data_IF_228678707272
#
_entry.id   IF_228678707272
#
_cell.length_a   1.000
_cell.length_b   1.000
_cell.length_c   1.000
_cell.angle_alpha   90.00
_cell.angle_beta   90.00
_cell.angle_gamma   90.00
#
_symmetry.space_group_name_H-M   'P 1'
#
loop_
_entity.id
_entity.type
_entity.pdbx_description
1 polymer ?
#
# COMPACT_ATOMS: atom_id res chain seq x y z
N UNK A 1 21.88 -5.64 22.23
CA UNK A 1 21.26 -6.07 21.58
C UNK A 1 19.87 -5.81 21.53
N UNK A 2 19.50 -5.28 20.39
CA UNK A 2 17.83 -4.73 20.65
C UNK A 2 17.47 -5.99 20.18
N UNK A 3 16.32 -5.61 21.16
CA UNK A 3 15.04 -6.80 20.96
C UNK A 3 13.93 -6.04 19.69
N UNK A 4 13.88 -7.37 19.12
CA UNK A 4 12.45 -6.86 18.02
C UNK A 4 10.81 -6.74 18.84
N UNK A 5 10.06 -5.87 19.34
CA UNK A 5 9.37 -5.71 20.04
C UNK A 5 7.80 -6.35 19.25
N UNK A 6 7.95 -5.88 18.09
CA UNK A 6 6.46 -6.37 17.42
C UNK A 6 6.95 -7.43 15.89
N UNK A 7 6.16 -8.18 16.00
CA UNK A 7 6.02 -9.24 14.69
C UNK A 7 4.71 -8.80 14.31
N UNK A 8 4.83 -8.80 12.39
CA UNK A 8 3.22 -8.91 12.13
C UNK A 8 2.53 -9.83 12.39
N UNK A 9 1.48 -9.59 12.31
CA UNK A 9 0.11 -10.60 13.01
C UNK A 9 -1.17 -10.47 12.17
N UNK A 10 -1.10 -10.54 10.93
CA UNK A 10 -2.20 -10.29 9.82
C UNK A 10 -3.12 -11.48 10.12
N UNK A 11 -4.23 -10.85 10.03
CA UNK A 11 -5.68 -11.91 9.67
C UNK A 11 -5.46 -13.07 8.23
N UNK A 12 -5.62 -14.23 8.79
CA UNK A 12 -5.92 -15.35 7.70
C UNK A 12 -7.01 -15.14 5.98
N UNK A 13 -7.86 -13.65 6.83
CA UNK A 13 -9.12 -14.13 5.62
C UNK A 13 -8.79 -13.15 4.42
N UNK A 14 -7.38 -12.81 4.23
CA UNK A 14 -7.44 -12.29 3.31
C UNK A 14 -7.57 -12.72 1.73
N UNK A 15 -9.06 -11.73 1.22
CA UNK A 15 -9.50 -12.47 -0.20
C UNK A 15 -8.25 -12.89 -1.19
N UNK A 16 -8.02 -11.43 -1.51
CA UNK A 16 -6.94 -11.15 -2.45
C UNK A 16 -5.22 -12.45 -2.36
N UNK A 17 -4.84 -12.71 -1.37
CA UNK A 17 -4.03 -14.16 -0.80
C UNK A 17 -4.43 -15.20 -1.25
N UNK A 18 -6.02 -15.47 -0.87
CA UNK A 18 -6.44 -16.51 -1.28
C UNK A 18 -6.87 -16.75 -2.65
N UNK A 19 -7.36 -15.88 -3.36
CA UNK A 19 -7.62 -15.67 -4.59
C UNK A 19 -6.75 -15.54 -6.02
N UNK A 20 -5.62 -15.71 -5.19
CA UNK A 20 -4.14 -15.60 -5.96
C UNK A 20 -3.70 -16.92 -6.51
N UNK A 21 -3.50 -17.12 -7.71
CA UNK A 21 -2.35 -18.01 -7.75
C UNK A 21 -1.29 -18.33 -6.86
N UNK A 22 -1.75 -19.74 -6.49
CA UNK A 22 -0.89 -20.05 -5.55
C UNK A 22 0.84 -20.13 -6.02
N UNK A 23 1.85 -19.90 -4.62
CA UNK A 23 3.31 -20.00 -5.13
C UNK A 23 4.10 -21.09 -4.18
N UNK A 24 5.26 -21.36 -4.34
CA UNK A 24 6.00 -22.54 -4.01
C UNK A 24 6.55 -20.82 -2.78
N UNK A 25 6.27 -21.58 -1.28
CA UNK A 25 6.83 -20.87 -0.66
C UNK A 25 8.62 -21.08 -0.55
N UNK A 26 9.25 -20.15 -0.56
CA UNK A 26 10.52 -19.93 -0.22
C UNK A 26 11.13 -20.29 1.29
N UNK A 27 11.69 -21.36 1.51
CA UNK A 27 12.38 -22.45 2.89
C UNK A 27 12.84 -20.55 4.04
N UNK A 28 12.39 -20.69 5.46
CA UNK A 28 13.30 -19.82 6.33
C UNK A 28 14.51 -19.99 6.06
N UNK A 29 14.94 -19.56 6.63
CA UNK A 29 16.74 -18.89 6.92
C UNK A 29 16.68 -20.02 7.85
N UNK A 30 17.97 -21.14 8.27
CA UNK A 30 18.77 -21.70 9.25
C UNK A 30 19.93 -21.83 9.35
N UNK A 31 20.71 -22.09 10.14
CA UNK A 31 22.03 -21.57 10.63
C UNK A 31 22.42 -19.91 10.57
N UNK A 32 23.66 -20.39 10.34
CA UNK A 32 24.45 -18.93 10.18
C UNK A 32 24.68 -18.52 8.95
N UNK A 33 24.89 -17.35 9.30
CA UNK A 33 25.32 -16.72 6.98
C UNK A 33 25.51 -15.06 6.91
N UNK A 34 26.38 -15.25 6.42
CA UNK A 34 26.38 -13.74 6.03
C UNK A 34 26.63 -13.00 4.28
N UNK A 35 25.98 -12.41 4.31
CA UNK A 35 25.73 -11.10 3.26
C UNK A 35 26.30 -9.65 3.10
N UNK A 36 26.52 -9.13 1.81
CA UNK A 36 27.15 -8.23 1.74
C UNK A 36 25.49 -7.41 1.54
N UNK A 37 24.30 -7.65 1.63
CA UNK A 37 23.20 -7.26 1.89
C UNK A 37 21.98 -7.72 1.98
N UNK A 38 21.29 -7.33 3.36
CA UNK A 38 20.77 -8.05 3.91
C UNK A 38 19.22 -7.13 4.09
N UNK A 39 18.50 -7.72 3.58
CA UNK A 39 16.75 -6.39 2.80
C UNK A 39 16.14 -7.03 4.24
N UNK A 40 14.94 -6.51 4.64
CA UNK A 40 14.03 -6.85 5.90
C UNK A 40 12.66 -6.44 5.07
N UNK A 41 12.20 -6.90 4.85
CA UNK A 41 10.40 -6.99 4.32
C UNK A 41 10.57 -7.20 2.77
N UNK A 42 10.49 -8.62 2.17
CA UNK A 42 9.64 -8.91 1.11
C UNK A 42 8.40 -7.85 0.15
N UNK A 43 7.73 -6.65 1.08
CA UNK A 43 6.99 -6.17 0.34
C UNK A 43 7.61 -5.52 -1.06
N UNK A 44 6.50 -4.71 -1.47
CA UNK A 44 6.69 -3.61 -3.56
C UNK A 44 8.25 -3.14 -2.60
N UNK A 45 8.78 -2.41 -1.75
CA UNK A 45 9.96 -1.14 -1.58
C UNK A 45 11.02 -2.25 -1.32
N UNK A 46 10.94 -3.63 -0.48
CA UNK A 46 11.91 -4.67 -0.45
C UNK A 46 12.82 -5.44 -1.84
N UNK A 47 11.25 -5.64 -2.18
CA UNK A 47 11.50 -6.37 -3.94
C UNK A 47 12.07 -5.52 -5.21
N UNK A 48 12.07 -4.29 -4.83
CA UNK A 48 12.01 -3.21 -6.05
C UNK A 48 13.98 -3.15 -5.69
N UNK A 49 14.06 -2.89 -4.21
CA UNK A 49 15.20 -2.92 -3.66
C UNK A 49 16.29 -3.90 -4.18
N UNK A 50 16.39 -5.22 -3.73
CA UNK A 50 16.63 -6.42 -3.94
C UNK A 50 17.10 -6.25 -5.25
N UNK A 51 15.91 -6.69 -6.03
CA UNK A 51 16.40 -6.82 -7.77
C UNK A 51 17.15 -5.68 -7.93
N UNK A 52 16.91 -4.05 -8.00
CA UNK A 52 18.15 -3.06 -8.02
C UNK A 52 19.36 -3.56 -7.67
N UNK A 53 19.50 -3.66 -6.55
CA UNK A 53 20.80 -4.23 -5.99
C UNK A 53 21.49 -5.62 -6.54
N UNK A 54 20.77 -6.48 -7.19
CA UNK A 54 20.96 -7.43 -7.60
C UNK A 54 21.55 -7.25 -9.48
N UNK A 55 21.16 -6.22 -9.95
CA UNK A 55 21.26 -5.86 -10.86
C UNK A 55 22.62 -4.67 -11.17
N UNK A 56 23.02 -3.99 -9.76
CA UNK A 56 23.81 -3.31 -9.85
C UNK A 56 25.27 -4.06 -8.76
N UNK A 57 24.91 -4.95 -8.64
CA UNK A 57 25.92 -6.13 -8.37
C UNK A 57 25.46 -7.02 -8.62
N UNK A 58 26.14 -7.58 -9.86
CA UNK A 58 25.82 -9.06 -9.92
C UNK A 58 26.39 -10.00 -9.63
N UNK A 59 27.56 -10.02 -9.39
CA UNK A 59 28.20 -10.84 -8.31
C UNK A 59 28.38 -10.84 -6.77
N UNK A 60 27.48 -10.13 -6.17
CA UNK A 60 27.15 -10.44 -4.69
C UNK A 60 25.34 -10.82 -4.51
N UNK A 61 25.76 -11.69 -3.73
CA UNK A 61 24.80 -12.30 -2.80
C UNK A 61 23.87 -11.45 -1.99
N UNK A 62 22.26 -11.26 -2.65
CA UNK A 62 21.82 -10.14 -1.86
C UNK A 62 20.55 -11.24 -1.11
N UNK A 63 20.39 -11.02 0.14
CA UNK A 63 19.38 -11.57 0.91
C UNK A 63 18.33 -11.13 1.35
N UNK A 64 17.37 -11.56 0.86
CA UNK A 64 15.77 -10.87 1.44
C UNK A 64 15.27 -11.83 2.01
N UNK A 65 14.60 -11.03 3.26
CA UNK A 65 13.91 -11.73 4.23
C UNK A 65 12.38 -11.29 4.92
N UNK A 66 11.65 -11.96 4.92
CA UNK A 66 9.93 -11.89 4.95
C UNK A 66 9.73 -12.20 6.64
N UNK A 67 9.73 -11.76 7.61
CA UNK A 67 8.48 -12.43 8.26
C UNK A 67 7.21 -14.16 8.33
N UNK A 68 6.61 -13.50 7.13
CA UNK A 68 5.73 -14.44 6.25
C UNK A 68 5.69 -14.96 5.26
N UNK A 69 5.05 -15.10 4.61
CA UNK A 69 4.76 -15.76 3.40
C UNK A 69 4.81 -13.85 2.30
N UNK A 70 5.72 -14.08 1.49
CA UNK A 70 5.19 -13.31 0.26
C UNK A 70 3.64 -12.86 -0.49
N UNK A 71 2.92 -11.50 -0.16
CA UNK A 71 1.66 -11.51 -0.64
C UNK A 71 0.64 -11.60 0.39
N UNK A 72 1.15 -12.30 2.11
CA UNK A 72 0.40 -12.61 2.84
C UNK A 72 0.24 -10.82 3.78
N UNK A 73 1.41 -10.31 3.52
CA UNK A 73 1.40 -8.65 4.82
C UNK A 73 0.51 -7.79 3.50
N UNK A 74 1.07 -6.30 4.34
CA UNK A 74 -0.05 -5.03 3.96
C UNK A 74 -0.06 -4.94 2.93
N UNK A 75 1.22 -5.72 1.61
CA UNK A 75 1.69 -5.38 0.44
C UNK A 75 0.56 -6.22 -0.90
N UNK A 76 -0.05 -7.22 0.21
CA UNK A 76 -1.11 -7.95 -1.00
C UNK A 76 -2.43 -7.91 -0.23
N UNK A 77 -2.86 -6.53 0.88
CA UNK A 77 -4.45 -6.36 1.44
C UNK A 77 -4.13 -5.27 1.05
N UNK A 78 -3.91 -4.40 -0.13
CA UNK A 78 -4.30 -2.96 -0.26
C UNK A 78 -5.62 -3.18 -1.20
N UNK A 79 -6.10 -2.15 -1.73
CA UNK A 79 -7.07 -1.76 -2.74
C UNK A 79 -6.86 -2.37 -3.86
N UNK A 80 -5.79 -1.82 -4.27
CA UNK A 80 -5.27 -3.16 -5.50
C UNK A 80 -4.57 -1.93 -6.55
N UNK A 81 -5.26 -0.47 -6.12
CA UNK A 81 -4.83 0.78 -6.72
C UNK A 81 -3.04 1.19 -7.06
N UNK A 82 -2.92 1.34 -8.57
CA UNK A 82 -1.49 1.85 -8.80
C UNK A 82 -1.49 3.15 -8.54
N UNK A 83 -1.78 4.17 -8.30
CA UNK A 83 -2.23 5.85 -8.17
C UNK A 83 -0.59 6.15 -8.59
N UNK A 84 -0.63 7.13 -10.25
CA UNK A 84 0.03 7.98 -10.07
C UNK A 84 0.03 9.52 -9.90
N UNK A 85 -1.32 10.05 -10.00
CA UNK A 85 -0.86 11.90 -9.04
C UNK A 85 -0.79 11.60 -8.16
N UNK A 86 -0.30 12.99 -7.60
CA UNK A 86 -0.13 13.28 -6.52
C UNK A 86 -1.64 13.17 -5.82
N UNK A 87 -1.45 12.58 -4.37
CA UNK A 87 -2.50 12.75 -3.39
C UNK A 87 -2.43 13.03 -1.90
N UNK A 88 -1.72 14.58 -2.05
CA UNK A 88 -1.81 14.72 -0.75
C UNK A 88 -2.82 15.57 0.16
N UNK A 89 -3.29 14.64 0.79
CA UNK A 89 -4.62 14.34 1.97
C UNK A 89 -4.77 15.63 2.26
N UNK A 90 -3.62 16.47 2.69
CA UNK A 90 -3.25 17.67 3.79
C UNK A 90 -3.93 18.37 2.93
N UNK A 91 -3.61 18.53 1.73
CA UNK A 91 -4.05 20.04 1.14
C UNK A 91 -5.40 19.82 0.40
N UNK A 92 -5.96 20.76 0.35
CA UNK A 92 -7.79 21.13 0.22
C UNK A 92 -7.50 20.85 -1.54
N UNK A 93 -6.48 21.08 -2.57
CA UNK A 93 -6.56 20.33 -3.67
C UNK A 93 -6.02 18.98 -3.97
N UNK A 94 -5.64 18.92 -3.13
CA UNK A 94 -4.48 17.40 -3.32
C UNK A 94 -2.98 17.22 -4.09
N UNK A 95 -2.91 19.00 -3.93
CA UNK A 95 -2.07 18.51 -5.06
C UNK A 95 -0.69 19.43 -4.04
N UNK A 96 -1.04 20.72 -3.03
CA UNK A 96 -0.31 21.20 -2.33
C UNK A 96 0.71 22.46 -3.34
N UNK A 97 2.17 22.28 -3.03
CA UNK A 97 3.16 22.70 -3.98
C UNK A 97 3.42 22.31 -5.44
N UNK A 98 3.47 23.05 -5.80
CA UNK A 98 3.19 22.72 -7.71
C UNK A 98 4.66 22.12 -7.59
N UNK A 99 5.69 22.36 -7.58
CA UNK A 99 6.99 21.79 -7.59
C UNK A 99 7.14 20.28 -6.70
N UNK A 100 6.96 20.26 -5.92
CA UNK A 100 6.83 19.39 -5.04
C UNK A 100 5.66 18.51 -5.81
N UNK A 101 5.10 18.66 -5.79
CA UNK A 101 3.65 17.82 -6.42
C UNK A 101 3.90 16.94 -7.83
N UNK A 102 4.65 18.20 -8.46
CA UNK A 102 5.49 17.57 -10.10
C UNK A 102 6.53 16.71 -9.93
N UNK A 103 7.41 17.12 -9.20
CA UNK A 103 8.46 15.65 -8.52
C UNK A 103 7.76 14.63 -8.24
N UNK A 104 6.75 14.95 -7.47
CA UNK A 104 6.11 13.86 -7.01
C UNK A 104 5.25 12.98 -7.76
N UNK A 105 4.71 13.35 -8.92
CA UNK A 105 4.44 13.04 -10.02
C UNK A 105 5.30 12.24 -10.85
N UNK A 106 6.48 12.67 -11.23
CA UNK A 106 7.41 12.11 -11.74
C UNK A 106 7.65 10.32 -10.50
N UNK A 107 7.70 10.69 -9.34
CA UNK A 107 7.99 9.87 -8.48
C UNK A 107 7.18 8.36 -8.51
N UNK A 108 5.89 9.08 -8.54
CA UNK A 108 5.02 7.37 -8.60
C UNK A 108 4.81 7.45 -9.98
N UNK A 109 4.90 8.15 -11.01
CA UNK A 109 5.32 7.38 -12.71
C UNK A 109 5.79 6.68 -12.54
N UNK A 110 7.96 7.00 -12.02
CA UNK A 110 8.46 5.66 -12.11
C UNK A 110 8.24 4.62 -11.57
N UNK A 111 7.52 4.40 -10.44
CA UNK A 111 7.32 3.05 -9.85
C UNK A 111 5.95 2.33 -10.44
N UNK A 112 4.82 3.21 -11.46
CA UNK A 112 4.17 2.45 -12.17
C UNK A 112 4.67 2.22 -13.20
N UNK A 113 5.69 2.35 -14.10
CA UNK A 113 6.68 2.05 -15.28
C UNK A 113 7.26 1.12 -14.73
N UNK A 114 7.91 1.06 -14.14
CA UNK A 114 8.98 -0.19 -13.52
C UNK A 114 7.43 -1.20 -13.40
N UNK A 115 6.70 -1.38 -12.62
CA UNK A 115 5.85 -2.49 -12.49
C UNK A 115 5.25 -3.04 -13.35
N UNK A 116 4.90 -2.12 -14.61
CA UNK A 116 4.33 -2.46 -15.60
C UNK A 116 5.26 -3.13 -16.78
N UNK A 117 6.78 -2.72 -16.53
CA UNK A 117 7.73 -3.51 -17.40
C UNK A 117 8.29 -4.35 -16.54
N UNK A 118 7.96 -4.57 -15.48
CA UNK A 118 8.05 -6.29 -14.72
C UNK A 118 7.63 -7.10 -14.95
N UNK A 119 5.71 -6.82 -15.06
CA UNK A 119 4.61 -7.26 -15.50
C UNK A 119 4.64 -8.19 -16.70
N UNK A 120 4.61 -7.25 -17.62
CA UNK A 120 5.24 -7.45 -18.97
C UNK A 120 6.30 -8.73 -19.11
N UNK A 121 7.45 -8.25 -18.45
CA UNK A 121 8.64 -8.95 -19.22
C UNK A 121 8.23 -10.57 -18.02
N UNK A 122 8.20 -10.51 -16.95
CA UNK A 122 7.89 -11.60 -16.47
C UNK A 122 6.70 -12.59 -16.68
N UNK A 123 5.44 -12.07 -17.34
CA UNK A 123 4.46 -12.44 -17.50
C UNK A 123 3.31 -12.28 -15.93
N UNK A 124 3.46 -11.58 -15.51
CA UNK A 124 2.78 -11.35 -14.21
C UNK A 124 1.55 -11.62 -14.38
N UNK A 125 0.47 -12.65 -13.74
CA UNK A 125 -0.77 -12.27 -14.13
C UNK A 125 -0.80 -11.81 -12.82
N UNK A 126 -1.17 -11.22 -12.22
CA UNK A 126 -2.00 -10.07 -11.42
C UNK A 126 -3.19 -8.96 -12.42
N UNK A 127 -3.86 -9.77 -13.05
CA UNK A 127 -4.86 -8.65 -13.40
C UNK A 127 -4.85 -7.65 -13.45
N UNK A 128 -3.20 -6.43 -14.00
CA UNK A 128 -3.07 -5.57 -14.03
C UNK A 128 -3.85 -4.82 -15.24
N UNK A 129 -4.44 -3.68 -15.18
CA UNK A 129 -5.58 -2.98 -16.03
C UNK A 129 -5.67 -1.33 -15.99
N UNK A 130 -4.96 -0.88 -17.25
CA UNK A 130 -4.46 0.44 -16.76
C UNK A 130 -6.06 0.97 -16.98
N UNK A 131 -6.29 1.27 -15.97
CA UNK A 131 -8.36 1.69 -16.25
C UNK A 131 -8.45 2.83 -15.91
N UNK A 132 -7.63 3.42 -14.93
CA UNK A 132 -7.94 4.44 -14.32
C UNK A 132 -8.44 4.45 -13.20
N UNK A 133 -8.99 5.96 -12.60
CA UNK A 133 -9.80 5.59 -11.22
C UNK A 133 -10.91 6.63 -11.37
N UNK A 134 -11.69 6.45 -10.45
CA UNK A 134 -12.78 7.34 -9.86
C UNK A 134 -12.46 8.12 -8.51
N UNK A 135 -12.69 9.14 -8.57
CA UNK A 135 -13.10 9.93 -7.18
C UNK A 135 -14.62 10.51 -7.11
N UNK A 136 -14.97 9.49 -6.31
CA UNK A 136 -16.49 9.98 -6.38
C UNK A 136 -17.10 10.64 -5.08
N UNK A 137 -18.49 11.47 -5.02
CA UNK A 137 -18.82 12.15 -3.59
C UNK A 137 -20.48 11.86 -4.10
N UNK A 138 -21.27 12.18 -2.89
CA UNK A 138 -22.72 12.04 -3.08
C UNK A 138 -23.21 13.89 -1.92
N UNK A 139 -21.93 13.76 -0.87
CA UNK A 139 -22.33 15.13 -0.37
C UNK A 139 -21.67 16.27 -0.77
N UNK A 140 -22.70 17.38 -0.34
CA UNK A 140 -21.85 18.52 -1.07
C UNK A 140 -20.26 19.47 -0.55
N UNK A 141 -19.95 18.49 0.61
CA UNK A 141 -18.58 18.65 0.56
C UNK A 141 -17.30 17.87 0.15
N UNK A 142 -17.75 16.21 -0.46
CA UNK A 142 -16.93 15.89 -1.12
C UNK A 142 -17.04 16.43 -2.73
N UNK A 143 -18.44 16.98 -3.37
CA UNK A 143 -18.15 17.82 -4.40
C UNK A 143 -17.62 18.74 -4.68
N UNK A 144 -17.50 19.83 -2.97
CA UNK A 144 -16.42 20.83 -3.24
C UNK A 144 -15.04 20.42 -3.03
N UNK A 145 -14.46 19.08 -2.56
CA UNK A 145 -12.94 18.22 -2.53
C UNK A 145 -13.03 17.74 -4.37
N UNK A 146 -13.91 17.36 -4.94
CA UNK A 146 -13.56 17.12 -6.35
C UNK A 146 -13.20 18.50 -7.48
N UNK A 147 -14.40 19.77 -6.73
CA UNK A 147 -14.05 20.49 -7.68
C UNK A 147 -12.40 21.21 -7.11
N UNK A 148 -12.04 21.43 -6.32
CA UNK A 148 -10.63 21.61 -5.35
C UNK A 148 -9.83 20.88 -6.64
N UNK A 149 -9.86 19.38 -6.17
CA UNK A 149 -8.87 18.41 -7.08
C UNK A 149 -8.64 18.67 -8.47
N UNK A 150 -9.92 19.05 -9.07
CA UNK A 150 -9.81 19.72 -10.53
C UNK A 150 -9.09 20.69 -10.86
N UNK A 151 -9.11 21.85 -9.64
CA UNK A 151 -8.24 23.03 -10.50
C UNK A 151 -6.56 22.29 -10.07
N UNK A 152 -6.65 21.46 -9.20
CA UNK A 152 -5.22 21.09 -8.83
C UNK A 152 -4.55 20.30 -10.46
N UNK A 153 -5.39 19.75 -10.73
CA UNK A 153 -5.28 18.88 -12.07
C UNK A 153 -4.75 19.77 -13.53
N UNK A 154 -5.63 20.65 -13.41
CA UNK A 154 -5.56 22.35 -14.36
C UNK A 154 -3.78 22.48 -13.79
N UNK A 155 -3.72 23.33 -12.85
CA UNK A 155 -2.18 23.72 -12.06
C UNK A 155 -1.32 22.38 -12.67
N UNK A 156 -1.30 21.17 -12.91
CA UNK A 156 -0.76 20.09 -12.73
C UNK A 156 -0.44 19.69 -14.44
N UNK A 157 -1.44 20.52 -15.45
CA UNK A 157 -1.92 20.07 -16.72
C UNK A 157 -1.79 18.61 -16.71
N UNK A 158 -2.78 18.00 -16.52
CA UNK A 158 -3.21 16.02 -15.63
C UNK A 158 -4.56 16.18 -16.37
N UNK A 159 -4.84 15.47 -17.12
CA UNK A 159 -6.03 14.81 -17.49
C UNK A 159 -6.76 14.30 -16.80
N UNK A 160 -8.32 14.69 -16.88
CA UNK A 160 -9.30 14.65 -16.19
C UNK A 160 -10.30 14.87 -16.86
N UNK A 161 -11.67 13.80 -16.17
CA UNK A 161 -12.97 14.21 -16.59
C UNK A 161 -14.28 14.09 -15.60
N UNK A 162 -14.66 14.99 -15.30
CA UNK A 162 -15.59 15.16 -14.72
C UNK A 162 -17.35 14.39 -14.88
N UNK A 163 -17.73 13.56 -14.13
CA UNK A 163 -18.65 13.04 -14.06
C UNK A 163 -20.01 13.11 -14.20
N UNK A 164 -21.36 13.40 -14.42
CA UNK A 164 -22.10 13.82 -13.48
C UNK A 164 -23.17 13.05 -13.58
N UNK A 165 -24.16 12.74 -12.08
CA UNK A 165 -24.74 11.90 -11.51
C UNK A 165 -25.48 10.91 -12.79
N UNK A 166 -26.15 11.06 -14.03
CA UNK A 166 -26.94 10.80 -14.60
C UNK A 166 -25.88 9.71 -15.36
N UNK A 167 -24.66 10.40 -15.54
CA UNK A 167 -23.72 9.35 -16.30
C UNK A 167 -23.09 8.00 -15.81
N UNK A 168 -22.77 8.68 -14.53
CA UNK A 168 -22.41 7.71 -13.61
C UNK A 168 -22.75 6.01 -13.46
N UNK A 169 -24.31 5.99 -13.69
CA UNK A 169 -24.48 4.24 -13.83
C UNK A 169 -23.47 3.54 -15.38
N UNK A 170 -23.57 4.42 -16.09
CA UNK A 170 -22.71 3.87 -17.79
C UNK A 170 -21.14 3.75 -17.26
N UNK A 171 -20.50 4.21 -16.39
CA UNK A 171 -19.30 4.24 -15.95
C UNK A 171 -19.12 2.78 -14.67
N UNK A 172 -20.04 3.16 -13.58
CA UNK A 172 -19.51 2.46 -12.44
C UNK A 172 -21.14 1.43 -11.91
N UNK A 173 -22.29 1.56 -12.87
CA UNK A 173 -23.44 1.02 -12.48
C UNK A 173 -24.19 0.91 -11.36
N UNK A 174 -23.77 2.31 -10.74
CA UNK A 174 -24.98 2.96 -9.43
C UNK A 174 -25.06 4.00 -9.40
N UNK A 175 -26.57 4.39 -9.01
CA UNK A 175 -26.97 6.45 -9.21
C UNK A 175 -26.64 6.53 -7.41
N UNK A 176 -25.99 5.55 -6.80
CA UNK A 176 -25.29 6.15 -5.31
C UNK A 176 -24.70 7.87 -5.24
N UNK A 177 -23.91 8.14 -6.27
CA UNK A 177 -22.51 9.04 -6.45
C UNK A 177 -23.78 10.01 -7.20
N UNK A 178 -23.47 11.35 -6.70
CA UNK A 178 -23.97 12.38 -7.38
C UNK A 178 -22.80 13.38 -8.52
N UNK A 179 -21.80 12.88 -8.16
CA UNK A 179 -20.36 13.21 -9.02
C UNK A 179 -19.50 12.55 -8.92
N UNK A 180 -18.21 12.57 -9.91
CA UNK A 180 -17.21 11.38 -9.92
C UNK A 180 -15.98 13.03 -10.60
N UNK A 181 -14.82 12.80 -10.11
CA UNK A 181 -14.51 12.87 -11.25
C UNK A 181 -12.69 11.61 -11.90
N UNK A 182 -12.47 11.59 -12.75
CA UNK A 182 -12.03 10.13 -13.67
C UNK A 182 -10.31 10.48 -14.17
N UNK A 183 -9.75 10.12 -13.36
CA UNK A 183 -8.39 10.13 -13.78
C UNK A 183 -7.68 9.10 -14.53
N UNK A 184 -7.59 9.11 -15.63
CA UNK A 184 -6.84 7.65 -16.40
C UNK A 184 -5.42 7.02 -16.36
N UNK A 185 -4.42 8.10 -15.56
CA UNK A 185 -3.22 7.52 -15.08
C UNK A 185 -3.00 6.37 -14.52
N UNK A 186 -3.82 6.00 -13.02
CA UNK A 186 -4.42 4.55 -12.05
C UNK A 186 -3.85 3.45 -13.09
N UNK A 187 -3.89 2.67 -12.61
CA UNK A 187 -3.71 1.13 -13.07
C UNK A 187 -4.61 0.29 -11.66
N UNK A 188 -5.17 -0.51 -11.90
CA UNK A 188 -5.98 -1.08 -11.21
C UNK A 188 -5.27 -2.96 -10.87
N UNK A 189 -4.76 -3.65 -10.14
CA UNK A 189 -4.52 -5.06 -9.99
C UNK A 189 -4.89 -5.61 -9.02
N UNK A 190 -4.49 -6.99 -8.70
CA UNK A 190 -4.22 -8.01 -7.62
C UNK A 190 -3.39 -7.81 -7.22
N UNK A 191 -3.39 -7.01 -5.68
CA UNK A 191 -2.16 -7.11 -5.38
C UNK A 191 -1.23 -7.92 -4.33
N UNK A 192 -1.93 -9.33 -3.75
CA UNK A 192 -0.81 -10.09 -3.38
C UNK A 192 -0.83 -11.03 -5.10
N UNK A 193 -1.33 -11.40 -6.18
CA UNK A 193 -0.66 -11.51 -7.33
C UNK A 193 0.68 -10.64 -7.46
N UNK A 194 0.31 -9.40 -7.73
CA UNK A 194 1.40 -8.75 -7.95
C UNK A 194 2.81 -9.30 -7.20
N UNK A 195 2.38 -9.06 -5.72
CA UNK A 195 3.82 -9.07 -5.32
C UNK A 195 4.50 -10.68 -5.03
N UNK A 196 3.63 -11.54 -5.01
CA UNK A 196 3.78 -12.59 -5.71
C UNK A 196 4.81 -13.04 -6.56
N UNK A 197 4.40 -12.09 -8.02
CA UNK A 197 5.06 -12.77 -9.34
C UNK A 197 6.37 -12.25 -9.25
N UNK A 198 6.12 -10.70 -8.39
CA UNK A 198 7.43 -10.33 -8.46
C UNK A 198 9.21 -11.07 -7.77
N UNK A 199 8.03 -11.61 -6.34
CA UNK A 199 9.37 -12.55 -5.90
C UNK A 199 9.53 -13.79 -6.78
N UNK A 200 8.51 -14.12 -7.45
CA UNK A 200 9.03 -15.51 -8.28
C UNK A 200 10.10 -15.35 -9.10
N UNK A 201 10.08 -13.76 -9.92
CA UNK A 201 10.62 -13.31 -10.67
C UNK A 201 12.24 -12.73 -10.28
N UNK A 202 12.32 -12.86 -9.08
CA UNK A 202 14.02 -12.16 -8.87
C UNK A 202 14.95 -12.84 -9.40
N UNK A 203 16.17 -11.91 -9.61
CA UNK A 203 16.88 -12.04 -10.06
C UNK A 203 17.98 -13.59 -9.65
N UNK A 204 18.84 -14.17 -10.22
CA UNK A 204 19.14 -15.61 -9.61
C UNK A 204 19.87 -15.44 -8.17
N UNK A 205 20.74 -13.90 -8.39
CA UNK A 205 21.67 -13.73 -7.13
C UNK A 205 20.64 -13.31 -5.74
N UNK A 206 19.49 -13.43 -6.20
CA UNK A 206 18.90 -12.91 -4.92
C UNK A 206 18.17 -14.15 -4.16
N UNK A 207 18.82 -14.32 -2.99
CA UNK A 207 18.40 -15.38 -2.04
C UNK A 207 16.97 -15.18 -1.02
N UNK A 208 15.87 -15.28 -1.50
CA UNK A 208 14.59 -15.25 -0.39
C UNK A 208 14.56 -15.65 0.58
N UNK A 209 14.29 -15.68 1.70
CA UNK A 209 13.76 -16.32 3.14
C UNK A 209 12.45 -15.92 3.70
N UNK A 210 11.66 -16.80 3.71
CA UNK A 210 10.21 -16.37 4.45
C UNK A 210 10.04 -17.09 5.59
N UNK A 211 9.30 -16.58 6.14
CA UNK A 211 8.95 -17.13 7.45
C UNK A 211 9.77 -17.19 8.61
N UNK A 212 11.10 -16.14 8.12
CA UNK A 212 12.01 -15.79 9.00
C UNK A 212 12.41 -14.28 9.40
N UNK A 213 11.07 -14.64 11.00
CA UNK A 213 11.26 -13.35 11.63
C UNK A 213 12.25 -12.96 12.44
N UNK A 214 12.73 -12.17 12.39
CA UNK A 214 13.88 -11.49 12.87
C UNK A 214 13.41 -10.82 14.25
N UNK A 215 14.17 -11.39 15.62
CA UNK A 215 13.69 -11.24 17.22
C UNK A 215 14.44 -10.27 17.62
N UNK A 216 15.75 -10.24 17.04
CA UNK A 216 17.07 -9.17 17.71
C UNK A 216 17.78 -8.62 16.87
N UNK A 217 18.48 -7.39 16.73
CA UNK A 217 19.52 -6.90 16.21
C UNK A 217 20.54 -6.60 17.05
N UNK A 218 21.71 -6.42 16.71
CA UNK A 218 23.36 -5.93 16.88
C UNK A 218 23.27 -4.99 15.96
N UNK A 219 23.02 -3.94 16.06
CA UNK A 219 24.00 -3.02 15.17
C UNK A 219 25.47 -2.26 15.65
N UNK A 220 26.10 -2.44 14.44
CA UNK A 220 28.01 -2.39 14.34
C UNK A 220 28.29 -2.33 13.15
N UNK A 221 29.54 -2.57 13.09
CA UNK A 221 30.33 -2.34 11.47
C UNK A 221 29.72 -3.17 10.40
N UNK A 222 29.38 -3.99 11.26
CA UNK A 222 28.47 -5.41 10.26
C UNK A 222 26.85 -5.56 11.78
N UNK A 223 25.91 -5.58 10.91
CA UNK A 223 24.69 -5.77 11.83
C UNK A 223 24.48 -7.07 11.77
N UNK A 224 24.06 -7.65 13.10
CA UNK A 224 23.65 -9.23 13.21
C UNK A 224 22.36 -9.32 13.50
N UNK A 225 21.75 -9.89 13.08
CA UNK A 225 19.78 -10.07 13.00
C UNK A 225 19.62 -11.92 13.15
N UNK A 226 18.93 -11.90 14.47
CA UNK A 226 18.81 -13.10 14.87
C UNK A 226 17.49 -13.44 14.88
N UNK A 227 17.13 -15.02 14.56
CA UNK A 227 15.79 -15.31 14.51
C UNK A 227 15.73 -16.63 15.28
N UNK A 228 14.55 -17.47 15.42
CA UNK A 228 14.39 -18.12 16.07
C UNK A 228 15.47 -19.69 15.92
N UNK A 229 15.78 -19.94 14.42
CA UNK A 229 16.62 -21.03 13.79
C UNK A 229 17.94 -20.47 13.51
N UNK A 230 18.43 -19.50 14.11
CA UNK A 230 20.06 -18.98 13.54
C UNK A 230 20.11 -17.28 13.34
N UNK A 231 21.22 -17.11 13.15
CA UNK A 231 21.61 -15.36 12.62
C UNK A 231 21.79 -15.35 11.07
N UNK A 232 21.88 -14.28 10.91
CA UNK A 232 22.04 -13.48 9.63
C UNK A 232 23.25 -12.17 9.82
N UNK A 233 24.49 -12.27 9.23
CA UNK A 233 25.39 -10.93 9.61
C UNK A 233 25.44 -10.28 8.14
N UNK A 234 25.06 -8.93 8.33
CA UNK A 234 24.80 -8.16 7.26
C UNK A 234 26.60 -6.85 7.12
N UNK A 235 26.71 -6.76 6.24
CA UNK A 235 27.58 -5.89 5.71
C UNK A 235 26.85 -4.41 5.47
N UNK A 236 25.87 -4.49 4.86
CA UNK A 236 24.91 -3.50 4.69
C UNK A 236 23.39 -3.76 4.94
N UNK A 237 22.49 -2.96 5.47
CA UNK A 237 21.27 -3.63 6.08
C UNK A 237 20.09 -2.65 5.49
N UNK A 238 19.21 -3.21 4.58
CA UNK A 238 18.22 -2.30 4.21
C UNK A 238 16.67 -3.12 5.08
N UNK A 239 16.24 -1.58 5.47
CA UNK A 239 14.70 -1.62 6.37
C UNK A 239 14.03 -0.97 5.39
N UNK A 240 12.89 -2.48 5.17
CA UNK A 240 12.09 -2.16 4.12
C UNK A 240 10.28 -2.48 4.76
N UNK A 241 10.65 -2.55 6.21
CA UNK A 241 9.21 -2.86 6.68
C UNK A 241 8.49 -2.12 7.27
N UNK A 242 8.37 -0.77 6.73
CA UNK A 242 7.32 -0.06 7.24
C UNK A 242 7.32 0.18 8.79
N UNK A 243 5.75 0.45 8.69
CA UNK A 243 5.78 0.91 10.32
C UNK A 243 6.66 0.17 11.21
N UNK A 244 6.91 -1.56 10.98
CA UNK A 244 7.61 -2.42 11.85
C UNK A 244 9.24 -1.77 11.97
N UNK A 245 9.72 -0.52 11.17
CA UNK A 245 11.08 -0.24 11.87
C UNK A 245 10.86 0.68 12.62
N UNK A 246 10.28 0.95 13.20
CA UNK A 246 10.02 0.78 14.89
C UNK A 246 10.32 -0.09 15.25
N UNK A 247 10.18 -0.84 15.85
CA UNK A 247 10.79 -1.99 16.29
C UNK A 247 12.21 -2.53 16.38
N UNK A 248 12.75 -2.30 15.15
CA UNK A 248 13.95 -2.29 15.06
C UNK A 248 15.00 -1.13 15.41
N UNK A 249 14.65 -0.45 16.46
CA UNK A 249 14.73 0.94 16.69
C UNK A 249 14.56 2.66 16.26
N UNK A 250 14.26 2.44 14.89
CA UNK A 250 14.66 3.56 14.24
C UNK A 250 13.27 4.19 14.31
N UNK A 251 12.72 5.60 13.64
CA UNK A 251 11.73 6.81 13.44
C UNK A 251 10.37 6.18 14.70
N UNK A 252 11.05 5.50 16.14
CA UNK A 252 10.63 5.26 17.33
C UNK A 252 8.93 6.60 17.70
N UNK A 253 8.52 5.83 17.50
CA UNK A 253 6.78 7.48 17.88
C UNK A 253 7.08 8.22 16.66
N UNK A 254 7.08 7.91 15.23
CA UNK A 254 6.81 9.02 14.46
C UNK A 254 6.31 8.31 13.53
N UNK A 255 5.82 7.16 13.06
CA UNK A 255 4.72 6.40 12.57
C UNK A 255 3.83 5.93 13.46
N UNK A 256 2.10 6.30 12.61
CA UNK A 256 1.25 5.90 13.24
C UNK A 256 0.91 4.38 12.39
N UNK A 257 0.74 3.20 13.29
CA UNK A 257 -0.10 2.02 12.58
C UNK A 257 -1.73 1.90 12.48
N UNK A 258 -2.33 2.36 11.20
CA UNK A 258 -3.17 2.35 10.98
C UNK A 258 -3.79 1.07 10.25
N UNK A 259 -4.74 0.31 11.03
CA UNK A 259 -5.60 -0.61 9.96
C UNK A 259 -6.55 -0.41 9.32
N UNK A 260 -6.99 -0.69 8.06
CA UNK A 260 -7.93 -0.67 7.17
C UNK A 260 -8.54 -2.12 6.55
N UNK A 261 -9.68 -2.09 6.67
CA UNK A 261 -10.61 -3.32 6.76
C UNK A 261 -11.48 -3.05 5.11
N UNK A 262 -11.47 -4.52 4.79
CA UNK A 262 -11.92 -4.78 3.06
C UNK A 262 -12.82 -5.78 3.44
N UNK A 263 -14.02 -6.00 2.54
CA UNK A 263 -14.47 -7.43 2.29
C UNK A 263 -14.89 -7.31 0.59
N UNK A 264 -15.15 -8.36 0.59
CA UNK A 264 -14.50 -9.03 -1.26
C UNK A 264 -15.74 -9.99 -1.11
N UNK A 265 -16.59 -9.59 -2.19
CA UNK A 265 -17.71 -10.82 -2.51
C UNK A 265 -17.30 -12.00 -3.30
N UNK A 266 -18.69 -13.01 -3.42
CA UNK A 266 -18.43 -13.80 -4.46
C UNK A 266 -18.50 -13.51 -5.77
N UNK A 267 -18.27 -14.09 -6.98
CA UNK A 267 -18.05 -13.56 -8.61
C UNK A 267 -19.92 -13.23 -8.65
N UNK A 268 -20.30 -12.05 -8.83
CA UNK A 268 -21.67 -12.11 -9.78
C UNK A 268 -21.51 -13.12 -11.23
N UNK A 269 -22.90 -13.58 -10.71
CA UNK A 269 -23.67 -13.97 -11.56
C UNK A 269 -23.97 -13.14 -13.23
N UNK A 270 -23.96 -13.73 -14.36
CA UNK A 270 -24.34 -13.14 -15.26
C UNK A 270 -25.39 -12.38 -15.28
N UNK A 271 -26.39 -12.71 -14.27
CA UNK A 271 -27.59 -11.90 -14.81
C UNK A 271 -27.36 -10.45 -13.23
N UNK A 272 -26.60 -10.70 -12.39
CA UNK A 272 -26.28 -9.65 -11.51
C UNK A 272 -25.03 -9.12 -12.22
N UNK A 273 -24.25 -8.89 -12.87
CA UNK A 273 -23.14 -8.72 -13.96
C UNK A 273 -24.42 -7.68 -14.53
N UNK A 274 -25.17 -7.99 -15.73
CA UNK A 274 -26.38 -7.77 -16.38
C UNK A 274 -27.10 -6.17 -15.42
N UNK A 275 -27.25 -6.55 -14.31
CA UNK A 275 -28.65 -5.47 -13.36
C UNK A 275 -27.02 -4.81 -12.65
N UNK A 276 -26.17 -4.63 -12.79
CA UNK A 276 -24.89 -3.61 -12.37
C UNK A 276 -24.85 -3.02 -13.73
N UNK A 277 -24.84 -3.26 -14.70
CA UNK A 277 -24.17 -2.50 -15.82
C UNK A 277 -22.71 -2.01 -15.43
N UNK A 278 -22.75 -0.66 -16.03
CA UNK A 278 -21.54 -0.14 -16.15
C UNK A 278 -20.50 -0.97 -16.72
N UNK A 279 -19.13 -0.03 -16.74
CA UNK A 279 -17.53 -0.77 -16.98
C UNK A 279 -17.63 -2.31 -16.60
N UNK A 280 -16.70 -3.20 -17.04
CA UNK A 280 -16.26 -4.23 -16.76
C UNK A 280 -15.46 -4.65 -15.76
N UNK A 281 -14.56 -3.60 -15.56
CA UNK A 281 -13.71 -3.35 -14.21
C UNK A 281 -13.57 -1.61 -14.21
N UNK A 282 -13.70 -1.34 -12.79
CA UNK A 282 -13.34 -0.03 -12.38
C UNK A 282 -13.24 -0.01 -10.88
N UNK A 283 -12.27 1.28 -10.11
CA UNK A 283 -12.30 1.69 -8.98
C UNK A 283 -12.66 3.13 -8.76
N UNK A 284 -12.95 2.95 -7.87
CA UNK A 284 -13.55 4.48 -7.02
C UNK A 284 -13.09 4.66 -5.37
N UNK A 285 -12.31 6.08 -5.85
CA UNK A 285 -11.85 5.69 -4.03
C UNK A 285 -12.87 6.98 -3.96
N UNK A 286 -13.11 7.80 -2.37
CA UNK A 286 -14.11 8.31 -2.04
C UNK A 286 -13.59 9.90 -2.08
N UNK A 287 -14.36 10.93 -2.25
CA UNK A 287 -13.73 12.34 -2.36
C UNK A 287 -13.47 12.78 -1.05
N UNK A 288 -14.12 11.97 -0.02
CA UNK A 288 -13.42 12.66 1.88
C UNK A 288 -12.79 10.98 2.03
N UNK A 289 -11.33 11.38 2.30
CA UNK A 289 -10.78 10.68 2.91
C UNK A 289 -11.63 9.50 3.75
N UNK A 290 -12.59 9.22 4.30
CA UNK A 290 -12.98 8.61 5.31
C UNK A 290 -14.23 7.66 4.60
N UNK A 291 -14.65 8.38 3.59
CA UNK A 291 -15.40 7.44 2.71
C UNK A 291 -15.19 6.22 2.11
N UNK A 292 -16.45 5.56 1.33
CA UNK A 292 -16.08 4.29 0.88
C UNK A 292 -15.20 4.01 -0.42
N UNK A 293 -14.15 3.36 -0.28
CA UNK A 293 -13.21 2.82 -1.69
C UNK A 293 -14.32 1.40 -2.13
N UNK A 294 -14.32 1.38 -3.39
CA UNK A 294 -15.30 0.92 -3.92
C UNK A 294 -14.40 -0.25 -5.44
N UNK A 295 -14.15 -1.27 -5.47
CA UNK A 295 -13.99 -1.92 -6.94
C UNK A 295 -14.74 -3.20 -7.49
N UNK A 296 -15.02 -3.11 -8.92
CA UNK A 296 -15.09 -4.19 -9.40
C UNK A 296 -13.96 -4.48 -10.25
N UNK A 297 -14.15 -6.10 -9.90
CA UNK A 297 -12.70 -6.55 -10.25
C UNK A 297 -13.01 -7.33 -11.88
N UNK A 298 -11.64 -7.94 -12.28
CA UNK A 298 -12.00 -8.33 -13.56
C UNK A 298 -12.82 -9.87 -13.37
N UNK A 299 -12.19 -10.25 -12.53
CA UNK A 299 -13.20 -12.01 -11.87
C UNK A 299 -14.84 -11.68 -11.66
N UNK A 300 -15.31 -10.49 -11.83
CA UNK A 300 -16.70 -9.35 -11.48
C UNK A 300 -17.16 -10.02 -9.91
N UNK A 301 -15.92 -9.30 -8.89
CA UNK A 301 -16.48 -9.15 -7.69
C UNK A 301 -16.44 -7.72 -6.94
N UNK A 302 -17.04 -7.61 -6.01
CA UNK A 302 -16.66 -6.20 -5.72
C UNK A 302 -16.37 -6.16 -4.25
N UNK A 303 -15.34 -4.92 -4.45
CA UNK A 303 -14.46 -4.66 -2.88
C UNK A 303 -15.45 -3.77 -2.07
N UNK A 304 -15.40 -3.63 -0.72
CA UNK A 304 -16.01 -2.63 -0.23
C UNK A 304 -14.60 -2.04 0.66
N UNK A 305 -14.12 -0.89 0.99
CA UNK A 305 -13.35 -0.52 2.26
C UNK A 305 -13.37 0.80 2.76
N UNK A 306 -13.91 0.79 3.86
CA UNK A 306 -14.27 2.19 4.72
C UNK A 306 -14.08 2.20 5.86
N UNK A 307 -13.61 0.91 6.71
CA UNK A 307 -13.14 1.06 7.97
C UNK A 307 -11.88 1.34 8.83
N UNK A 308 -11.91 1.80 9.71
CA UNK A 308 -10.66 1.67 9.98
C UNK A 308 -10.57 2.06 11.59
N UNK A 309 -9.21 1.32 12.38
CA UNK A 309 -8.84 1.45 13.75
C UNK A 309 -7.42 1.50 13.56
N UNK A 310 -6.58 1.83 14.92
CA UNK A 310 -5.53 2.19 15.16
C UNK A 310 -4.91 1.40 16.37
N UNK A 311 -4.26 0.93 15.70
CA UNK A 311 -3.36 -0.92 16.28
C UNK A 311 -1.87 -0.24 16.31
N UNK A 312 -2.12 0.09 17.74
CA UNK A 312 0.19 0.85 17.81
C UNK A 312 0.77 -0.09 17.92
N UNK A 313 0.21 -1.37 18.09
CA UNK A 313 1.14 -2.74 18.38
C UNK A 313 1.53 -3.48 16.91
N UNK A 314 0.49 -2.47 15.64
CA UNK A 314 0.70 -3.00 14.32
C UNK A 314 -0.18 -4.47 13.64
N UNK A 315 -0.75 -4.93 14.86
CA UNK A 315 -1.35 -6.18 14.47
C UNK A 315 -2.52 -6.26 14.38
N UNK A 316 -3.17 -7.31 13.69
CA UNK A 316 -4.86 -6.98 13.66
C UNK A 316 -5.30 -7.41 14.94
N UNK A 317 -6.84 -7.21 15.13
CA UNK A 317 -8.01 -7.42 16.34
C UNK A 317 -8.82 -8.10 15.38
N UNK A 318 -9.32 -9.57 15.64
CA UNK A 318 -10.75 -10.54 14.99
C UNK A 318 -11.76 -9.93 15.89
N UNK A 319 -11.78 -8.81 16.96
CA UNK A 319 -13.10 -8.04 17.14
C UNK A 319 -13.84 -7.02 15.98
N UNK A 320 -12.22 -6.51 15.16
CA UNK A 320 -12.61 -5.34 14.44
C UNK A 320 -13.01 -6.27 13.28
N UNK A 321 -12.80 -6.91 12.82
CA UNK A 321 -13.45 -7.76 11.54
C UNK A 321 -15.09 -7.84 12.01
N UNK A 322 -15.28 -8.41 12.83
CA UNK A 322 -16.66 -9.06 13.32
C UNK A 322 -17.42 -7.96 13.11
N UNK A 323 -17.00 -6.72 13.58
CA UNK A 323 -17.85 -5.17 13.57
C UNK A 323 -17.73 -4.84 12.42
N UNK A 324 -16.75 -4.69 11.48
CA UNK A 324 -16.77 -4.04 9.83
C UNK A 324 -16.97 -5.10 9.07
N UNK A 325 -17.69 -6.24 9.05
CA UNK A 325 -18.23 -7.11 7.75
C UNK A 325 -19.91 -6.28 7.80
N UNK A 326 -20.35 -6.27 9.09
CA UNK A 326 -21.90 -5.47 9.00
C UNK A 326 -21.77 -4.09 8.52
N UNK A 327 -20.58 -3.22 8.40
CA UNK A 327 -20.63 -1.99 8.07
C UNK A 327 -20.54 -2.47 7.09
N UNK A 328 -19.35 -3.01 6.55
CA UNK A 328 -19.49 -3.22 4.56
C UNK A 328 -20.68 -3.94 4.41
N UNK A 329 -21.27 -4.46 4.65
CA UNK A 329 -22.42 -4.83 4.32
C UNK A 329 -23.70 -3.63 4.15
N UNK A 330 -23.94 -2.97 5.04
CA UNK A 330 -24.43 -1.67 4.94
C UNK A 330 -24.03 -0.78 4.00
N UNK A 331 -22.79 -0.13 3.98
CA UNK A 331 -22.38 0.32 2.45
C UNK A 331 -22.56 -0.17 1.38
N UNK A 332 -22.23 -1.92 1.21
CA UNK A 332 -22.73 -2.03 0.01
C UNK A 332 -24.11 -2.12 -0.27
N UNK A 333 -25.37 -2.47 0.36
CA UNK A 333 -26.51 -2.44 0.38
C UNK A 333 -27.06 -0.94 0.03
N UNK A 334 -26.65 0.14 0.29
CA UNK A 334 -26.59 1.72 -0.17
C UNK A 334 -26.08 2.00 -1.30
N UNK A 335 -25.11 1.17 -1.70
CA UNK A 335 -24.64 1.72 -3.59
C UNK A 335 -24.81 0.63 -3.67
N UNK A 336 -25.52 -0.97 -3.94
CA UNK A 336 -25.64 -1.62 -4.90
C UNK A 336 -27.10 -2.64 -4.14
N UNK A 337 -28.29 -1.32 -4.46
CA UNK A 337 -29.74 -2.32 -4.01
C UNK A 337 -30.43 -3.04 -4.60
N UNK A 338 -29.67 -3.09 -6.39
CA UNK A 338 -30.00 -3.58 -7.15
C UNK A 338 -29.42 -5.41 -7.32
N UNK A 339 -28.32 -5.24 -6.32
CA UNK A 339 -27.81 -6.81 -6.16
C UNK A 339 -28.19 -7.27 -4.21
N UNK A 340 -29.22 -7.14 -3.39
CA UNK A 340 -29.83 -7.57 -2.76
C UNK A 340 -29.30 -8.82 -1.68
N UNK A 341 -29.06 -9.49 -2.32
CA UNK A 341 -28.81 -11.19 -1.74
C UNK A 341 -26.67 -11.60 -2.05
N UNK A 342 -26.33 -10.34 -2.45
CA UNK A 342 -24.61 -10.27 -2.32
C UNK A 342 -24.38 -10.57 -0.88
N UNK A 343 -23.15 -11.73 -1.05
CA UNK A 343 -22.53 -12.08 -0.08
C UNK A 343 -20.79 -11.54 0.01
N UNK A 344 -20.21 -11.27 1.06
CA UNK A 344 -18.97 -11.25 1.06
C UNK A 344 -18.16 -12.54 1.58
N UNK A 345 -17.03 -13.19 0.51
CA UNK A 345 -16.66 -14.49 0.36
C UNK A 345 -15.05 -14.05 1.44
N UNK A 346 -15.38 -13.16 1.97
CA UNK A 346 -13.74 -12.56 2.80
C UNK A 346 -13.86 -11.04 2.90
N UNK A 347 -13.41 -10.91 4.30
CA UNK A 347 -13.76 -9.81 5.31
C UNK A 347 -11.98 -10.09 5.58
N UNK A 348 -10.98 -8.99 5.61
CA UNK A 348 -9.65 -9.03 6.46
C UNK A 348 -9.59 -7.54 6.05
N UNK A 349 -8.44 -6.96 7.34
CA UNK A 349 -7.61 -6.29 7.87
C UNK A 349 -5.84 -6.43 7.17
N UNK A 350 -5.51 -4.93 7.10
CA UNK A 350 -4.29 -4.62 6.54
C UNK A 350 -3.94 -3.31 7.07
N UNK A 351 -2.54 -3.58 7.88
CA UNK A 351 -1.89 -2.30 8.32
C UNK A 351 -1.18 -1.37 7.09
N UNK A 352 -1.75 0.13 7.73
CA UNK A 352 -0.80 1.26 6.84
C UNK A 352 -0.17 1.80 7.71
N UNK A 353 0.92 2.33 7.40
CA UNK A 353 2.14 3.12 7.98
C UNK A 353 1.61 4.73 7.96
N UNK A 354 1.23 5.48 8.52
CA UNK A 354 0.73 6.95 8.21
C UNK A 354 2.39 8.05 9.06
N UNK A 355 2.28 9.13 8.53
CA UNK A 355 3.06 10.05 9.25
C UNK A 355 1.89 11.52 9.45
N UNK A 356 2.11 11.99 10.95
CA UNK A 356 1.69 13.16 10.67
C UNK A 356 1.51 14.09 9.80
N UNK A 357 2.93 14.17 9.63
CA UNK A 357 3.21 15.64 8.19
C UNK A 357 3.21 14.77 6.75
N UNK A 358 2.64 13.59 6.80
CA UNK A 358 2.35 12.69 5.27
C UNK A 358 4.22 12.23 4.63
N UNK A 359 5.48 12.62 5.52
CA UNK A 359 6.51 12.53 4.92
C UNK A 359 7.05 11.24 5.40
N UNK A 360 7.40 10.62 4.01
CA UNK A 360 8.50 9.12 4.04
C UNK A 360 9.81 9.41 4.77
N UNK A 361 10.43 8.44 5.17
CA UNK A 361 11.78 8.15 5.11
C UNK A 361 12.57 7.61 4.20
N UNK A 362 13.45 8.01 3.66
CA UNK A 362 14.36 7.43 2.73
C UNK A 362 16.06 7.85 2.91
N UNK A 363 17.26 6.90 3.14
CA UNK A 363 18.54 6.97 3.59
C UNK A 363 19.25 6.22 4.34
N UNK A 364 20.52 6.77 4.84
CA UNK A 364 21.08 6.09 5.93
C UNK A 364 19.93 6.78 8.00
N UNK A 365 19.78 5.80 8.09
CA UNK A 365 19.13 5.30 9.48
C UNK A 365 20.25 5.18 10.28
N UNK A 366 21.57 4.39 10.69
CA UNK A 366 22.85 4.17 10.79
C UNK A 366 23.71 4.15 10.27
N UNK A 367 25.25 3.96 10.54
CA UNK A 367 26.00 3.47 10.11
C UNK A 367 26.30 1.94 9.47
N UNK A 368 26.21 1.82 7.74
CA UNK A 368 25.63 0.91 7.57
C UNK A 368 24.14 0.18 7.67
N UNK A 369 23.07 0.79 7.82
CA UNK A 369 21.56 0.19 8.20
C UNK A 369 21.19 1.96 7.16
N UNK A 370 20.15 1.27 6.55
CA UNK A 370 19.60 2.28 5.49
C UNK A 370 17.98 2.03 5.34
N UNK A 371 17.37 2.73 4.87
CA UNK A 371 15.94 2.43 4.94
C UNK A 371 14.69 3.35 4.25
N UNK A 372 13.81 2.59 3.51
CA UNK A 372 12.76 3.21 2.68
C UNK A 372 11.64 2.88 3.45
N UNK A 373 11.59 3.72 4.27
CA UNK A 373 10.02 3.50 5.37
C UNK A 373 8.29 4.93 5.54
N UNK A 374 7.30 4.46 5.36
CA UNK A 374 6.19 4.72 5.77
C UNK A 374 5.62 6.01 4.55
N UNK A 375 5.51 4.98 3.74
CA UNK A 375 4.85 5.27 2.39
C UNK A 375 3.54 5.87 2.32
N UNK A 376 2.98 6.03 3.48
CA UNK A 376 2.09 6.69 3.79
C UNK A 376 0.45 6.11 2.79
N UNK A 377 -0.02 5.31 2.01
CA UNK A 377 -0.36 4.24 1.48
C UNK A 377 -0.45 4.42 -0.22
N UNK A 378 0.53 4.63 -0.01
CA UNK A 378 1.08 4.58 -1.82
C UNK A 378 2.03 3.51 -1.84
N UNK A 379 2.08 2.49 -0.73
CA UNK A 379 2.99 1.29 -1.11
C UNK A 379 3.14 0.97 -2.57
N UNK A 380 2.19 0.42 -3.34
CA UNK A 380 2.24 0.44 -4.55
C UNK A 380 3.27 1.06 -5.36
N UNK A 381 2.76 2.05 -5.95
CA UNK A 381 4.00 2.73 -6.41
C UNK A 381 5.17 3.71 -5.74
N UNK A 382 5.09 4.50 -5.17
CA UNK A 382 6.09 4.90 -4.25
C UNK A 382 6.71 4.09 -3.31
N UNK A 383 6.17 3.00 -3.13
CA UNK A 383 7.20 2.09 -1.95
C UNK A 383 7.84 1.41 -2.92
N UNK A 384 7.68 1.25 -4.34
CA UNK A 384 8.49 0.49 -5.66
C UNK A 384 9.11 1.44 -5.68
N UNK A 385 9.03 2.82 -6.37
CA UNK A 385 9.93 3.74 -6.70
C UNK A 385 11.12 4.48 -5.23
N UNK A 386 10.43 4.37 -4.17
CA UNK A 386 11.67 4.35 -3.15
C UNK A 386 12.59 3.32 -3.16
N UNK A 387 12.19 2.01 -2.97
CA UNK A 387 12.97 0.70 -3.14
C UNK A 387 14.04 0.72 -4.29
N UNK A 388 13.77 0.87 -5.80
CA UNK A 388 14.70 1.06 -6.37
C UNK A 388 15.36 2.19 -6.01
N UNK A 389 14.78 3.30 -5.87
CA UNK A 389 16.05 4.35 -5.84
C UNK A 389 16.95 4.57 -4.75
N UNK A 390 16.63 3.67 -3.14
CA UNK A 390 17.47 3.28 -2.68
C UNK A 390 18.64 2.45 -3.56
N UNK A 391 18.36 1.11 -3.91
CA UNK A 391 19.46 0.92 -4.00
C UNK A 391 19.98 1.70 -5.54
N UNK A 392 19.58 2.28 -6.54
CA UNK A 392 20.80 3.24 -7.06
C UNK A 392 20.96 3.93 -6.23
N UNK A 393 20.80 5.23 -5.53
CA UNK A 393 21.97 5.75 -4.14
C UNK A 393 22.94 4.75 -3.79
N UNK A 394 22.57 3.94 -3.25
CA UNK A 394 23.49 2.84 -2.30
C UNK A 394 24.90 2.14 -3.39
N UNK A 395 24.46 2.41 -5.25
CA UNK A 395 24.85 1.62 -5.93
C UNK A 395 25.85 3.21 -6.45
N UNK A 396 25.80 4.25 -5.93
CA UNK A 396 26.51 5.46 -6.03
C UNK A 396 25.77 6.56 -7.41
N UNK A 397 24.33 5.87 -7.64
CA UNK A 397 24.10 6.76 -8.85
C UNK A 397 23.24 7.97 -7.81
N UNK A 398 23.36 9.19 -8.80
CA UNK A 398 22.49 10.13 -8.72
C UNK A 398 21.55 10.61 -9.39
N UNK A 399 20.52 11.08 -9.20
CA UNK A 399 19.33 11.33 -9.65
C UNK A 399 18.23 12.76 -9.10
N UNK A 400 17.58 13.27 -9.55
CA UNK A 400 17.02 14.66 -9.35
C UNK A 400 15.73 14.16 -8.27
N UNK A 401 15.24 12.37 -8.62
CA UNK A 401 14.42 11.78 -7.38
C UNK A 401 15.25 11.42 -6.51
N UNK A 402 16.38 10.96 -6.38
CA UNK A 402 17.24 10.72 -5.60
C UNK A 402 17.13 11.52 -4.55
N UNK A 403 17.30 12.93 -4.64
CA UNK A 403 17.60 14.27 -4.07
C UNK A 403 16.40 14.21 -3.48
N UNK A 404 15.22 14.65 -4.38
CA UNK A 404 14.00 15.36 -3.60
C UNK A 404 13.62 14.25 -2.32
N UNK A 405 14.15 12.35 -2.49
CA UNK A 405 13.78 11.73 -1.28
C UNK A 405 14.36 12.02 -0.24
N UNK A 406 15.77 11.83 -0.65
CA UNK A 406 16.95 12.10 0.51
C UNK A 406 16.85 13.68 1.18
N UNK A 407 16.08 14.81 0.48
CA UNK A 407 15.81 15.97 1.04
C UNK A 407 14.22 16.14 1.81
N UNK A 408 13.58 14.99 1.93
CA UNK A 408 12.38 14.23 2.71
C UNK A 408 13.24 14.48 4.38
N UNK A 409 12.22 15.69 5.40
CA UNK A 409 12.92 15.93 6.97
C UNK A 409 12.02 14.34 7.39
N UNK A 410 11.39 13.14 6.70
CA UNK A 410 11.12 12.53 7.69
C UNK A 410 10.13 12.40 8.17
N UNK A 411 9.39 11.89 8.68
CA UNK A 411 8.06 11.69 9.85
C UNK A 411 8.41 12.39 10.87
N UNK A 412 7.68 13.19 11.29
CA UNK A 412 7.49 13.89 12.26
C UNK A 412 7.61 13.14 13.99
N UNK A 413 7.76 13.66 14.86
CA UNK A 413 7.22 13.20 16.06
C UNK A 413 5.95 13.06 16.53
N UNK A 414 5.76 12.04 16.81
CA UNK A 414 3.57 12.37 17.74
C UNK A 414 4.21 12.09 18.98
N UNK A 415 2.75 12.51 19.61
CA UNK A 415 2.65 12.86 21.24
C UNK A 415 2.92 11.81 21.39
N UNK A 416 3.43 11.76 22.98
CA UNK A 416 3.96 10.10 23.92
C UNK A 416 2.04 9.77 24.02
N UNK A 417 2.43 8.58 23.53
CA UNK A 417 1.02 7.42 24.45
C UNK A 417 0.49 7.96 26.13
N UNK A 418 -0.60 8.24 26.36
CA UNK A 418 -1.69 7.93 25.71
C UNK A 418 -2.08 9.22 24.48
N UNK A 419 -1.77 10.29 24.55
CA UNK A 419 -2.42 11.25 24.05
C UNK A 419 -2.74 11.02 22.04
N UNK A 420 -1.23 10.36 21.77
CA UNK A 420 -1.41 9.99 20.76
C UNK A 420 -2.98 9.05 20.55
N UNK A 421 -2.95 8.36 20.73
CA UNK A 421 -3.60 7.34 20.80
C UNK A 421 -5.11 7.67 20.77
N UNK A 422 -5.51 8.48 21.87
CA UNK A 422 -6.70 9.61 22.20
C UNK A 422 -7.06 10.32 20.78
N UNK A 423 -5.67 11.02 20.51
CA UNK A 423 -6.22 11.96 19.43
C UNK A 423 -6.60 10.99 17.65
N UNK A 424 -5.55 10.15 17.60
CA UNK A 424 -6.17 9.28 16.47
C UNK A 424 -7.56 8.67 16.48
N UNK A 425 -7.81 8.41 17.56
CA UNK A 425 -8.89 7.58 17.61
C UNK A 425 -10.53 8.63 17.85
N UNK A 426 -10.24 9.56 18.05
CA UNK A 426 -11.17 10.99 18.09
C UNK A 426 -11.16 11.36 16.56
N UNK A 427 -9.52 11.56 15.90
CA UNK A 427 -9.73 11.73 14.65
C UNK A 427 -10.47 10.69 13.26
N UNK A 428 -10.28 9.66 13.94
CA UNK A 428 -11.11 8.35 13.18
C UNK A 428 -12.43 8.75 13.34
N UNK A 429 -12.79 8.74 14.57
CA UNK A 429 -14.40 8.90 14.98
C UNK A 429 -14.86 9.55 14.14
N UNK A 430 -14.56 11.04 14.36
CA UNK A 430 -14.83 12.64 13.83
C UNK A 430 -14.97 12.28 12.57
N UNK A 431 -13.70 11.44 11.67
CA UNK A 431 -13.77 11.76 9.61
C UNK A 431 -14.71 10.87 9.56
N UNK A 432 -14.95 9.68 10.31
CA UNK A 432 -15.97 8.81 9.91
C UNK A 432 -17.58 9.83 10.08
N UNK A 433 -17.86 10.31 11.26
CA UNK A 433 -19.07 10.62 11.15
C UNK A 433 -19.11 12.21 10.24
N UNK A 434 -18.04 13.03 10.11
CA UNK A 434 -18.06 14.06 8.85
C UNK A 434 -18.71 13.31 7.27
N UNK A 435 -17.97 12.29 7.26
CA UNK A 435 -18.14 11.35 5.67
C UNK A 435 -19.59 11.17 5.55
N UNK A 436 -20.67 11.32 6.28
CA UNK A 436 -21.83 11.31 6.25
C UNK A 436 -22.09 9.96 5.34
N UNK A 437 -23.12 9.57 4.40
CA UNK A 437 -23.28 8.74 3.76
C UNK A 437 -22.29 8.12 2.59
N UNK A 438 -21.13 8.87 2.36
CA UNK A 438 -19.97 8.17 1.78
C UNK A 438 -19.00 7.02 2.69
N UNK A 439 -19.32 7.30 4.14
CA UNK A 439 -18.52 6.45 4.87
C UNK A 439 -19.18 5.15 4.90
#
# INVERSE_FOLDING_TARGET
MLKVSSLPADDQSCGWYHLSRGRQIKPAHQGHSSARWVIVGAGFTGLAAARQLATHFPDDRIVLIDAQEVGFGTSGRNAGFAIDLPHDIAAEDYIGDIATAKTTLKLNLSGLSYLKELVERHQIDCQMKHCGKYQAAVEPRGIAVLEAYRRGLDKLDQPYQMIEASELPDHIGTHFYRKALFTPGTSLLQPSALVKGLADSLPSNVTLYENTAITHVEYGTKSVLKHAAGSITADKLILTNNAFGMSFGFLKGRMLPVFTYASLTRPMTEQEQARLGGRPYWGVIPADPFGTTVRRTPDNRLLIRNSFSFNPDGRSDSKYLKRFVARHQASFEQRFPMLPEMKFDYTWGGALALSRNHMGYFGELSPNVYGALCCNGLGVTRGTATGKLLADWLAGEHSELIDFVLKSPGPCPNPPAPLVSAGVNISLRWGQYRAGKES
#
